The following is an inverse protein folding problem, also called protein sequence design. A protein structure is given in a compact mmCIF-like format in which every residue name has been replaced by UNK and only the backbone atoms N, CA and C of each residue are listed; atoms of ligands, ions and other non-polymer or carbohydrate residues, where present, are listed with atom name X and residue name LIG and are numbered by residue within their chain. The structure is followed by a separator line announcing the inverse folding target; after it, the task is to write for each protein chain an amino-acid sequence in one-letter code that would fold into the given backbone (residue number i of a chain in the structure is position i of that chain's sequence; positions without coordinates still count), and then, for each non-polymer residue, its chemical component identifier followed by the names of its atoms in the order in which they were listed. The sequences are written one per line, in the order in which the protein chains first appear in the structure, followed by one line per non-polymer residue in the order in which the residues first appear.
data_IF_863224240883
#
_entry.id   IF_863224240883
#
_cell.length_a   1.000
_cell.length_b   1.000
_cell.length_c   1.000
_cell.angle_alpha   90.00
_cell.angle_beta   90.00
_cell.angle_gamma   90.00
#
_symmetry.space_group_name_H-M   'P 1'
#
loop_
_entity.id
_entity.type
_entity.pdbx_description
1 polymer ?
#
# COMPACT_ATOMS: atom_id res chain seq x y z
N UNK A 1 -22.32 -52.26 -56.85
CA UNK A 1 -22.39 -51.65 -55.33
C UNK A 1 -21.56 -51.94 -54.64
N UNK A 2 -20.69 -51.06 -53.99
CA UNK A 2 -19.47 -50.92 -53.34
C UNK A 2 -20.21 -49.72 -51.74
N UNK A 3 -20.01 -50.71 -51.08
CA UNK A 3 -20.45 -50.31 -49.66
C UNK A 3 -19.89 -49.95 -48.75
N UNK A 4 -19.72 -48.52 -48.69
CA UNK A 4 -18.89 -47.33 -47.64
C UNK A 4 -19.38 -47.62 -46.19
N UNK A 5 -18.20 -48.12 -45.66
CA UNK A 5 -18.33 -48.40 -44.07
C UNK A 5 -17.57 -46.83 -43.20
N UNK A 6 -18.81 -46.64 -42.99
CA UNK A 6 -18.89 -45.08 -42.29
C UNK A 6 -18.62 -45.21 -40.59
N UNK A 7 -17.22 -45.48 -39.94
CA UNK A 7 -16.36 -45.58 -39.16
C UNK A 7 -16.90 -44.16 -37.97
N UNK A 8 -18.18 -44.80 -37.23
CA UNK A 8 -18.50 -43.37 -36.60
C UNK A 8 -17.36 -43.21 -35.02
N UNK A 9 -16.70 -42.16 -35.31
CA UNK A 9 -15.77 -41.90 -33.82
C UNK A 9 -16.80 -41.41 -32.79
N UNK A 10 -16.91 -42.76 -31.83
CA UNK A 10 -17.42 -42.37 -30.63
C UNK A 10 -16.51 -40.80 -30.08
N UNK A 11 -17.03 -39.79 -29.81
CA UNK A 11 -17.30 -38.37 -28.87
C UNK A 11 -16.73 -39.17 -27.50
N UNK A 12 -15.95 -39.24 -26.93
CA UNK A 12 -15.37 -39.59 -25.35
C UNK A 12 -16.17 -38.09 -24.71
N UNK A 13 -17.56 -38.32 -24.26
CA UNK A 13 -18.27 -36.84 -23.51
C UNK A 13 -17.42 -37.10 -22.25
N UNK A 14 -16.41 -36.24 -21.71
CA UNK A 14 -16.18 -35.73 -20.33
C UNK A 14 -17.48 -35.64 -19.85
N UNK A 15 -17.40 -36.38 -18.49
CA UNK A 15 -17.99 -36.50 -17.76
C UNK A 15 -17.41 -34.84 -16.89
N UNK A 16 -18.76 -33.95 -17.23
CA UNK A 16 -18.16 -32.85 -16.37
C UNK A 16 -18.13 -32.52 -15.00
N UNK A 17 -17.11 -31.96 -14.30
CA UNK A 17 -17.08 -31.25 -13.15
C UNK A 17 -18.17 -30.91 -13.33
N UNK A 18 -19.27 -30.81 -12.07
CA UNK A 18 -20.43 -29.98 -11.78
C UNK A 18 -19.93 -28.68 -11.89
N UNK A 19 -20.61 -27.79 -12.89
CA UNK A 19 -20.65 -26.37 -12.99
C UNK A 19 -20.66 -25.58 -11.75
N UNK A 20 -19.49 -24.06 -11.78
CA UNK A 20 -19.48 -23.27 -10.83
C UNK A 20 -20.90 -22.58 -10.51
N UNK A 21 -21.33 -22.80 -9.17
CA UNK A 21 -22.36 -21.28 -8.66
C UNK A 21 -21.94 -20.42 -8.02
N UNK A 22 -22.63 -19.19 -8.52
CA UNK A 22 -21.95 -18.03 -8.29
C UNK A 22 -23.26 -17.48 -7.78
N UNK A 23 -23.62 -16.67 -6.21
CA UNK A 23 -24.27 -16.28 -5.85
C UNK A 23 -24.18 -14.62 -5.40
N UNK A 24 -24.75 -13.49 -6.50
CA UNK A 24 -24.39 -12.39 -6.30
C UNK A 24 -25.00 -11.56 -4.92
N UNK A 25 -23.51 -10.96 -4.57
CA UNK A 25 -23.81 -10.55 -3.09
C UNK A 25 -23.99 -9.00 -3.21
N UNK A 26 -23.48 -8.18 -4.43
CA UNK A 26 -23.77 -6.71 -4.58
C UNK A 26 -24.73 -6.77 -6.25
N UNK A 27 -25.26 -5.56 -6.14
CA UNK A 27 -26.25 -5.32 -7.57
C UNK A 27 -25.20 -5.48 -9.01
N UNK A 28 -24.08 -4.85 -8.70
CA UNK A 28 -23.15 -4.78 -9.69
C UNK A 28 -22.10 -5.55 -9.18
N UNK A 29 -21.34 -6.35 -8.46
CA UNK A 29 -20.09 -7.10 -8.43
C UNK A 29 -20.16 -8.12 -7.03
N UNK A 30 -19.43 -8.83 -6.89
CA UNK A 30 -19.16 -9.52 -5.86
C UNK A 30 -20.23 -11.09 -5.93
N UNK A 31 -19.11 -11.59 -5.71
CA UNK A 31 -20.37 -12.95 -5.44
C UNK A 31 -19.81 -14.30 -4.37
N UNK A 32 -20.82 -14.93 -4.18
CA UNK A 32 -20.17 -16.03 -3.24
C UNK A 32 -20.14 -17.43 -4.45
N UNK A 33 -18.85 -18.06 -4.63
CA UNK A 33 -18.14 -19.16 -5.54
C UNK A 33 -18.65 -20.23 -4.40
N UNK A 34 -19.34 -21.34 -4.84
CA UNK A 34 -19.77 -22.55 -4.84
C UNK A 34 -19.24 -23.97 -5.44
N UNK A 35 -18.54 -24.91 -5.18
CA UNK A 35 -18.20 -26.14 -6.38
C UNK A 35 -16.84 -26.45 -6.68
N UNK A 36 -16.38 -25.60 -6.23
CA UNK A 36 -14.55 -25.13 -6.45
C UNK A 36 -14.13 -26.37 -4.60
N UNK A 37 -13.58 -27.31 -6.10
CA UNK A 37 -12.69 -28.49 -5.09
C UNK A 37 -10.88 -28.02 -4.62
N UNK A 38 -10.82 -27.80 -3.28
CA UNK A 38 -9.55 -27.42 -3.27
C UNK A 38 -8.81 -28.59 -2.50
N UNK A 39 -9.59 -29.94 -2.44
CA UNK A 39 -8.38 -30.87 -2.07
C UNK A 39 -7.44 -31.43 -2.86
N UNK A 40 -7.68 -31.37 -4.26
CA UNK A 40 -6.67 -31.46 -5.57
C UNK A 40 -6.03 -29.82 -6.28
N UNK A 41 -5.21 -29.76 -6.73
CA UNK A 41 -5.13 -28.60 -7.71
C UNK A 41 -6.32 -28.27 -8.92
N UNK A 42 -6.75 -27.40 -8.84
CA UNK A 42 -8.01 -26.78 -9.58
C UNK A 42 -7.92 -27.17 -10.88
N UNK A 43 -8.71 -28.16 -11.80
CA UNK A 43 -8.40 -28.11 -13.21
C UNK A 43 -8.59 -26.45 -14.18
N UNK A 44 -7.93 -26.63 -14.97
CA UNK A 44 -7.93 -25.41 -15.91
C UNK A 44 -9.33 -24.97 -16.52
N UNK A 45 -10.11 -25.64 -16.68
CA UNK A 45 -11.09 -24.66 -17.00
C UNK A 45 -11.79 -24.46 -15.91
N UNK A 46 -11.86 -24.99 -14.92
CA UNK A 46 -12.34 -24.07 -13.70
C UNK A 46 -11.42 -23.21 -13.34
N UNK A 47 -10.36 -23.05 -13.41
CA UNK A 47 -8.98 -21.44 -13.29
C UNK A 47 -10.04 -20.89 -14.34
N UNK A 48 -10.31 -21.68 -15.25
CA UNK A 48 -10.12 -20.43 -16.56
C UNK A 48 -12.32 -19.38 -16.19
N UNK A 49 -12.56 -20.48 -15.61
CA UNK A 49 -14.37 -20.16 -15.27
C UNK A 49 -14.03 -19.55 -14.06
N UNK A 50 -13.59 -19.70 -13.20
CA UNK A 50 -12.74 -18.44 -12.08
C UNK A 50 -12.28 -16.96 -12.57
N UNK A 51 -11.60 -16.61 -13.36
CA UNK A 51 -10.88 -15.62 -14.05
C UNK A 51 -12.03 -15.59 -14.58
N UNK A 52 -13.21 -15.32 -15.61
CA UNK A 52 -14.47 -15.09 -16.26
C UNK A 52 -15.38 -14.05 -15.12
N UNK A 53 -15.39 -15.42 -13.92
CA UNK A 53 -16.13 -14.72 -12.79
C UNK A 53 -15.36 -13.56 -12.11
N UNK A 54 -14.20 -13.57 -11.84
CA UNK A 54 -13.28 -12.27 -11.38
C UNK A 54 -13.59 -11.24 -12.31
N UNK A 55 -13.39 -11.17 -13.91
CA UNK A 55 -13.88 -10.27 -14.96
C UNK A 55 -14.99 -9.46 -14.40
N UNK A 56 -16.00 -10.66 -14.36
CA UNK A 56 -17.81 -10.14 -13.79
C UNK A 56 -17.63 -9.39 -12.74
N UNK A 57 -17.17 -10.33 -11.46
CA UNK A 57 -18.17 -9.80 -10.06
C UNK A 57 -16.76 -9.33 -9.27
N UNK A 58 -14.84 -8.96 -9.63
CA UNK A 58 -14.43 -8.42 -9.47
C UNK A 58 -13.88 -9.03 -7.67
N UNK A 59 -14.91 -9.26 -6.94
CA UNK A 59 -14.52 -9.96 -5.60
C UNK A 59 -15.28 -11.38 -5.68
N UNK A 60 -15.28 -12.66 -5.27
CA UNK A 60 -15.49 -13.91 -5.32
C UNK A 60 -14.91 -14.64 -3.71
N UNK A 61 -15.88 -14.92 -2.99
CA UNK A 61 -16.00 -15.69 -1.80
C UNK A 61 -16.36 -17.16 -1.84
N UNK A 62 -15.41 -17.62 -1.08
CA UNK A 62 -14.84 -19.19 -0.72
C UNK A 62 -15.67 -19.43 0.96
N UNK A 63 -16.54 -20.07 0.79
CA UNK A 63 -16.47 -21.11 2.21
C UNK A 63 -15.64 -22.06 2.69
N UNK A 64 -15.57 -22.35 3.83
CA UNK A 64 -14.87 -23.50 4.54
C UNK A 64 -13.55 -24.10 3.70
N UNK A 65 -12.83 -23.81 2.86
CA UNK A 65 -11.72 -24.17 1.40
C UNK A 65 -10.95 -25.15 1.95
N UNK A 66 -11.14 -25.44 3.08
CA UNK A 66 -10.05 -26.18 4.04
C UNK A 66 -8.97 -26.66 3.18
N UNK A 67 -8.37 -25.50 3.00
CA UNK A 67 -6.98 -24.83 2.21
C UNK A 67 -6.14 -24.73 3.53
N UNK A 68 -4.76 -25.48 3.36
CA UNK A 68 -3.68 -25.29 4.05
C UNK A 68 -2.61 -23.97 3.44
N UNK A 69 -1.65 -23.83 4.38
CA UNK A 69 -0.53 -22.83 3.44
C UNK A 69 -0.06 -23.16 2.41
N UNK A 70 0.46 -24.75 1.95
CA UNK A 70 0.55 -25.09 0.88
C UNK A 70 0.07 -25.01 -0.20
N UNK A 71 -1.13 -25.72 -0.12
CA UNK A 71 -2.28 -25.68 -0.78
C UNK A 71 -2.78 -23.77 -1.46
N UNK A 72 -2.80 -23.91 -0.43
CA UNK A 72 -3.25 -21.61 -0.75
C UNK A 72 -2.48 -21.16 -1.52
N UNK A 73 -0.78 -21.75 -1.53
CA UNK A 73 0.05 -21.11 -1.87
C UNK A 73 -0.08 -21.83 -3.64
N UNK A 74 -0.26 -22.82 -4.18
CA UNK A 74 -0.59 -23.81 -4.71
C UNK A 74 -1.29 -23.14 -5.74
N UNK A 75 -2.57 -22.99 -5.04
CA UNK A 75 -3.68 -22.19 -5.86
C UNK A 75 -3.83 -20.83 -6.76
N UNK A 76 -3.27 -20.10 -5.63
CA UNK A 76 -2.67 -18.47 -5.85
C UNK A 76 -1.75 -18.58 -7.21
N UNK A 77 -0.44 -19.88 -7.27
CA UNK A 77 0.76 -19.75 -8.78
C UNK A 77 -0.40 -20.36 -9.83
N UNK A 78 -1.71 -20.72 -9.94
CA UNK A 78 -2.84 -21.38 -10.93
C UNK A 78 -2.89 -20.09 -11.72
N UNK A 79 -3.28 -19.01 -10.69
CA UNK A 79 -4.09 -17.81 -11.21
C UNK A 79 -2.78 -16.74 -11.76
N UNK A 80 -1.52 -17.07 -10.82
CA UNK A 80 -0.34 -15.76 -11.73
C UNK A 80 0.66 -16.52 -10.91
N UNK A 81 1.44 -15.13 -11.33
CA UNK A 81 2.90 -15.48 -10.36
C UNK A 81 2.58 -14.82 -9.13
N UNK A 82 3.01 -15.25 -7.92
CA UNK A 82 2.94 -14.80 -6.71
C UNK A 82 3.92 -13.45 -6.31
N UNK A 83 3.09 -12.09 -6.06
CA UNK A 83 4.03 -10.56 -5.53
C UNK A 83 4.76 -11.45 -4.02
N UNK A 84 5.53 -11.59 -3.63
CA UNK A 84 6.34 -11.20 -2.15
C UNK A 84 6.42 -10.10 -2.15
N UNK A 85 5.61 -9.55 -0.92
CA UNK A 85 5.61 -8.74 -0.60
C UNK A 85 6.75 -8.80 1.03
N UNK A 86 7.94 -8.06 1.02
CA UNK A 86 8.18 -8.02 2.32
C UNK A 86 7.94 -7.30 3.43
N UNK A 87 7.10 -6.34 3.33
CA UNK A 87 6.86 -4.74 3.81
C UNK A 87 6.34 -4.79 5.35
N UNK A 88 6.30 -5.89 5.67
CA UNK A 88 5.83 -6.46 7.29
C UNK A 88 6.22 -7.38 8.04
N UNK A 89 7.62 -7.86 7.94
CA UNK A 89 8.87 -7.58 8.45
C UNK A 89 9.65 -6.84 9.27
N UNK A 90 9.70 -6.65 10.50
CA UNK A 90 10.97 -6.23 11.02
C UNK A 90 11.99 -6.95 11.30
N UNK A 91 13.57 -6.27 10.35
CA UNK A 91 14.72 -6.92 10.42
C UNK A 91 14.81 -8.08 11.86
N UNK A 92 15.27 -8.96 11.91
CA UNK A 92 15.53 -9.59 13.13
C UNK A 92 14.31 -10.79 13.84
N UNK A 93 12.96 -10.47 13.29
CA UNK A 93 11.96 -10.74 13.73
C UNK A 93 11.53 -11.94 13.02
N UNK A 94 11.52 -13.41 13.35
CA UNK A 94 10.76 -14.65 12.65
C UNK A 94 9.54 -14.14 12.27
N UNK A 95 9.62 -14.77 11.12
CA UNK A 95 8.38 -15.24 10.50
C UNK A 95 7.55 -15.55 10.96
N UNK A 96 6.86 -15.64 11.52
CA UNK A 96 5.24 -16.17 11.91
C UNK A 96 5.00 -17.41 11.44
N UNK A 97 5.12 -17.51 10.05
CA UNK A 97 4.31 -18.26 9.22
C UNK A 97 5.34 -18.80 8.72
N UNK A 98 6.46 -19.21 8.83
CA UNK A 98 7.99 -20.09 8.56
C UNK A 98 7.92 -19.71 6.77
N UNK A 99 7.15 -18.99 6.12
CA UNK A 99 6.88 -19.42 4.75
C UNK A 99 7.36 -17.96 4.22
N UNK A 100 8.46 -17.55 4.17
CA UNK A 100 8.88 -16.58 3.91
C UNK A 100 9.29 -16.28 2.81
N UNK A 101 8.82 -15.44 1.83
CA UNK A 101 8.05 -15.28 0.72
C UNK A 101 7.71 -16.31 -0.01
N UNK A 102 6.64 -16.81 0.65
CA UNK A 102 5.33 -17.33 0.39
C UNK A 102 4.10 -16.90 0.51
N UNK A 103 3.74 -16.36 1.92
CA UNK A 103 2.79 -16.09 2.24
C UNK A 103 2.78 -14.34 3.24
N UNK A 104 2.01 -13.54 3.09
CA UNK A 104 2.14 -12.76 3.66
C UNK A 104 1.26 -12.25 4.84
N UNK A 105 1.78 -12.20 6.52
CA UNK A 105 1.06 -12.29 7.54
C UNK A 105 0.62 -10.77 7.71
N UNK A 106 -1.02 -10.89 7.30
CA UNK A 106 -1.73 -9.93 7.81
C UNK A 106 -2.97 -9.90 8.88
N UNK A 107 -2.64 -11.03 10.21
CA UNK A 107 -3.24 -11.11 10.99
C UNK A 107 -2.95 -10.14 12.31
N UNK A 108 -2.90 -10.17 13.31
CA UNK A 108 -2.74 -9.12 14.58
C UNK A 108 -2.57 -9.60 15.50
N UNK A 109 -1.51 -10.45 15.57
CA UNK A 109 -0.65 -11.48 16.18
C UNK A 109 0.62 -11.57 16.27
N UNK A 110 1.07 -11.68 17.34
CA UNK A 110 3.02 -11.99 17.42
C UNK A 110 3.18 -13.52 16.97
N UNK A 111 4.58 -13.89 17.07
CA UNK A 111 5.15 -14.85 16.80
C UNK A 111 4.76 -16.13 18.02
N UNK A 112 4.36 -16.16 18.84
CA UNK A 112 4.16 -15.99 20.12
C UNK A 112 2.08 -16.39 20.24
N UNK A 113 1.62 -15.80 19.59
CA UNK A 113 0.21 -16.54 19.21
C UNK A 113 -0.67 -15.08 19.83
N UNK A 114 0.77 -14.09 21.16
CA UNK A 114 0.01 -12.79 21.38
C UNK A 114 -1.16 -11.63 20.50
N UNK A 115 -2.01 -11.24 20.97
CA UNK A 115 -2.86 -10.22 19.95
C UNK A 115 -1.39 -8.43 20.31
N UNK A 116 -0.97 -8.46 19.22
CA UNK A 116 -0.30 -7.41 19.02
C UNK A 116 -1.11 -6.06 20.16
N UNK A 117 -0.10 -5.21 20.55
CA UNK A 117 -0.56 -3.71 21.33
C UNK A 117 -0.75 -2.80 20.22
N UNK A 118 -1.86 -2.18 20.59
CA UNK A 118 -2.18 -1.23 20.09
C UNK A 118 -1.52 -0.16 19.33
N UNK A 119 -0.38 0.36 20.47
CA UNK A 119 0.65 1.10 20.39
C UNK A 119 2.18 0.15 19.67
N UNK A 120 1.67 -0.95 19.36
CA UNK A 120 2.95 -1.55 18.72
C UNK A 120 3.53 -1.21 17.07
N UNK A 121 4.65 -0.98 16.73
CA UNK A 121 5.11 -0.68 14.97
C UNK A 121 4.44 -1.32 14.12
N UNK A 122 3.72 -2.44 14.70
CA UNK A 122 3.41 -3.48 12.78
C UNK A 122 1.73 -3.03 13.42
N UNK A 123 1.03 -3.06 14.57
CA UNK A 123 -0.67 -2.64 14.70
C UNK A 123 -0.54 -0.90 14.66
N UNK A 124 0.30 -0.05 14.46
CA UNK A 124 0.31 1.40 13.90
C UNK A 124 0.09 1.11 12.46
N UNK A 125 1.12 0.66 11.68
CA UNK A 125 0.92 0.23 10.38
C UNK A 125 0.36 -0.04 9.83
N UNK A 126 -0.30 -0.73 10.30
CA UNK A 126 -1.85 -2.05 9.91
C UNK A 126 -3.01 -1.03 9.83
N UNK A 127 -3.08 0.01 10.61
CA UNK A 127 -4.23 1.40 10.87
C UNK A 127 -4.70 1.77 9.25
N UNK A 128 -3.50 1.75 8.35
CA UNK A 128 -3.04 1.62 6.79
C UNK A 128 -4.26 1.29 6.21
N UNK A 129 -4.27 -0.09 6.33
CA UNK A 129 -5.25 -1.25 5.98
C UNK A 129 -7.23 -0.92 6.10
N UNK A 130 -7.01 -0.18 7.21
CA UNK A 130 -8.94 0.44 7.58
C UNK A 130 -9.20 1.62 6.44
N UNK A 131 -7.69 1.72 5.76
CA UNK A 131 -8.71 2.83 4.62
C UNK A 131 -8.90 2.19 3.48
N UNK A 132 -9.64 2.70 2.34
CA UNK A 132 -9.86 2.04 1.41
C UNK A 132 -8.31 2.23 -0.02
N UNK A 133 -7.96 1.13 0.00
CA UNK A 133 -6.36 0.85 -1.08
C UNK A 133 -6.58 -0.29 -1.78
N UNK A 134 -5.69 -0.30 -2.57
CA UNK A 134 -5.46 -0.98 -3.94
C UNK A 134 -4.08 -1.68 -3.00
N UNK A 135 -3.94 -3.29 -3.07
CA UNK A 135 -2.77 -3.93 -2.86
C UNK A 135 -1.89 -3.67 -3.78
N UNK A 136 -0.24 -3.34 -3.55
CA UNK A 136 0.65 -3.06 -4.56
C UNK A 136 0.40 -2.11 -5.53
N UNK A 137 -0.37 -0.86 -5.13
CA UNK A 137 -0.33 0.18 -6.40
C UNK A 137 1.22 1.00 -5.80
N UNK A 138 1.62 1.28 -5.12
CA UNK A 138 2.49 2.19 -4.94
C UNK A 138 3.94 1.19 -5.21
N UNK A 139 3.55 -0.26 -5.47
CA UNK A 139 4.73 -0.56 -6.63
C UNK A 139 4.42 -0.33 -8.51
N UNK A 140 5.56 -0.36 -9.17
CA UNK A 140 5.00 -0.02 -10.41
C UNK A 140 4.70 -1.08 -11.33
N UNK A 141 4.61 -2.77 -11.12
CA UNK A 141 3.98 -3.78 -11.48
C UNK A 141 2.83 -3.53 -10.42
N UNK A 142 1.24 -3.67 -10.92
CA UNK A 142 0.39 -3.93 -10.65
C UNK A 142 0.39 -5.19 -10.01
N UNK A 143 -0.31 -5.20 -8.73
CA UNK A 143 -0.97 -6.26 -8.64
C UNK A 143 -2.52 -6.80 -9.06
N UNK A 144 -2.06 -7.99 -9.64
CA UNK A 144 -3.76 -8.68 -9.87
C UNK A 144 -4.44 -9.45 -8.65
N UNK A 145 -4.49 -10.49 -8.09
CA UNK A 145 -5.27 -10.51 -7.57
C UNK A 145 -4.64 -11.15 -6.18
N UNK A 146 -5.89 -10.52 -5.20
CA UNK A 146 -5.33 -10.85 -3.82
C UNK A 146 -5.79 -12.15 -3.35
N UNK A 147 -5.62 -12.69 -2.51
CA UNK A 147 -6.08 -14.09 -1.74
C UNK A 147 -5.90 -14.01 -0.48
N UNK A 148 -6.96 -14.36 0.60
CA UNK A 148 -7.27 -13.70 1.65
C UNK A 148 -8.18 -14.88 2.57
N UNK A 149 -7.31 -15.89 3.00
CA UNK A 149 -7.70 -17.09 3.88
C UNK A 149 -7.72 -16.69 4.86
N UNK A 150 -8.65 -16.92 6.07
CA UNK A 150 -9.09 -16.97 7.46
C UNK A 150 -8.41 -17.98 7.75
N UNK A 151 -7.00 -18.15 8.71
CA UNK A 151 -7.11 -18.67 9.35
C UNK A 151 -7.37 -18.72 10.68
N UNK A 152 -7.62 -17.81 11.31
CA UNK A 152 -8.51 -17.99 12.67
C UNK A 152 -9.64 -16.70 13.00
N UNK A 153 -10.53 -16.52 13.09
CA UNK A 153 -11.35 -15.68 13.63
C UNK A 153 -11.95 -15.23 14.46
N UNK A 154 -11.75 -13.90 15.20
CA UNK A 154 -12.26 -13.66 16.21
C UNK A 154 -13.82 -14.29 16.92
N UNK A 155 -14.06 -14.16 17.85
CA UNK A 155 -15.53 -14.68 18.48
C UNK A 155 -16.88 -13.43 17.45
N UNK A 156 -17.40 -15.31 17.16
CA UNK A 156 -18.91 -14.64 16.26
C UNK A 156 -19.35 -13.17 16.46
N UNK A 157 -19.53 -12.28 15.95
CA UNK A 157 -20.78 -11.29 15.85
C UNK A 157 -19.68 -10.05 16.16
N UNK A 158 -18.35 -10.10 16.61
CA UNK A 158 -17.55 -8.82 16.78
C UNK A 158 -17.07 -8.30 16.19
N UNK A 159 -16.96 -8.20 14.87
CA UNK A 159 -16.84 -7.61 13.59
C UNK A 159 -15.69 -8.26 12.85
N UNK A 160 -14.71 -7.20 12.06
CA UNK A 160 -13.28 -7.68 11.58
C UNK A 160 -13.96 -7.78 9.93
N UNK A 161 -15.05 -7.81 9.41
CA UNK A 161 -15.46 -7.39 8.22
C UNK A 161 -14.51 -7.32 7.36
N UNK A 162 -14.71 -7.01 5.50
CA UNK A 162 -13.85 -6.28 5.14
C UNK A 162 -15.07 -6.22 3.62
N UNK A 163 -14.89 -4.84 4.24
CA UNK A 163 -15.18 -4.20 2.64
C UNK A 163 -14.77 -3.97 1.16
N UNK A 164 -15.34 -3.64 0.32
CA UNK A 164 -14.82 -3.81 -1.18
C UNK A 164 -15.58 -2.61 -1.39
N UNK A 165 -15.13 -1.81 -2.78
CA UNK A 165 -15.79 -0.62 -3.57
C UNK A 165 -15.24 -1.22 -4.80
N UNK A 166 -16.37 -1.03 -5.84
CA UNK A 166 -15.96 -1.17 -7.29
C UNK A 166 -16.07 -0.14 -7.85
N UNK A 167 -14.59 0.10 -8.48
CA UNK A 167 -13.86 1.20 -8.83
C UNK A 167 -14.61 1.53 -10.24
N UNK A 168 -14.97 0.18 -11.00
CA UNK A 168 -15.64 0.57 -12.37
C UNK A 168 -17.10 0.98 -12.44
N UNK A 169 -17.66 0.78 -11.55
CA UNK A 169 -19.19 1.15 -11.33
C UNK A 169 -19.09 2.95 -10.93
N UNK A 170 -18.40 3.19 -9.72
CA UNK A 170 -17.59 4.26 -9.39
C UNK A 170 -17.18 5.38 -10.62
N UNK A 171 -16.67 5.06 -11.69
CA UNK A 171 -16.00 5.33 -12.98
C UNK A 171 -17.38 5.65 -13.74
N UNK A 172 -18.23 4.74 -14.28
CA UNK A 172 -18.70 4.96 -14.82
C UNK A 172 -20.55 5.75 -14.49
N UNK A 173 -20.46 6.49 -13.35
CA UNK A 173 -21.30 7.17 -12.65
C UNK A 173 -20.89 8.71 -12.44
N UNK A 174 -19.23 8.84 -13.21
CA UNK A 174 -19.19 10.05 -13.21
C UNK A 174 -19.52 11.22 -14.39
N UNK A 175 -20.01 12.78 -13.71
CA UNK A 175 -20.23 12.95 -15.13
C UNK A 175 -19.07 13.02 -16.51
N UNK A 176 -19.56 13.23 -17.68
CA UNK A 176 -18.78 13.09 -18.03
C UNK A 176 -17.38 14.63 -18.28
N UNK A 177 -18.25 15.71 -17.37
CA UNK A 177 -17.14 16.67 -17.42
C UNK A 177 -16.11 16.02 -16.60
N UNK A 178 -15.91 15.33 -15.78
CA UNK A 178 -15.05 15.08 -14.99
C UNK A 178 -14.00 13.64 -15.41
N UNK A 179 -14.59 12.69 -16.16
CA UNK A 179 -14.46 11.52 -17.17
C UNK A 179 -13.28 12.78 -18.10
N UNK A 180 -13.89 13.40 -18.85
CA UNK A 180 -12.83 14.33 -19.25
C UNK A 180 -11.92 14.87 -18.62
N UNK A 181 -11.63 15.68 -17.54
CA UNK A 181 -10.72 16.21 -16.77
C UNK A 181 -9.57 14.77 -16.18
N UNK A 182 -10.25 13.55 -16.04
CA UNK A 182 -9.37 12.74 -15.11
C UNK A 182 -8.91 11.95 -16.38
N UNK A 183 -9.11 11.81 -17.28
CA UNK A 183 -8.64 10.38 -18.15
C UNK A 183 -7.39 10.56 -18.02
N UNK A 184 -6.58 11.95 -18.76
CA UNK A 184 -5.31 11.23 -18.95
C UNK A 184 -4.21 11.82 -17.64
N UNK A 185 -4.50 11.62 -16.13
CA UNK A 185 -4.17 12.42 -15.76
C UNK A 185 -3.45 10.78 -14.63
N UNK A 186 -2.38 10.64 -14.11
CA UNK A 186 -1.35 9.82 -13.31
C UNK A 186 -1.47 10.42 -11.94
N UNK A 187 -1.63 8.84 -10.88
CA UNK A 187 -2.00 9.54 -9.65
C UNK A 187 -0.04 8.61 -9.36
N UNK A 188 0.21 9.44 -8.34
CA UNK A 188 1.52 9.22 -7.61
C UNK A 188 1.19 7.51 -6.28
N UNK A 189 1.60 7.10 -6.23
CA UNK A 189 1.12 6.04 -5.17
C UNK A 189 2.62 5.82 -4.11
N UNK A 190 2.39 5.63 -3.07
CA UNK A 190 3.19 5.62 -2.03
C UNK A 190 2.45 4.32 -0.36
N UNK A 191 3.42 3.22 -0.35
CA UNK A 191 2.56 2.85 1.16
C UNK A 191 3.21 3.61 1.93
N UNK A 192 3.89 4.84 2.32
CA UNK A 192 3.96 5.66 3.31
C UNK A 192 2.98 6.53 3.36
N UNK A 193 2.17 6.96 2.47
CA UNK A 193 0.78 7.87 2.62
C UNK A 193 0.00 7.28 3.51
N UNK A 194 -0.22 5.75 2.78
CA UNK A 194 -1.44 5.57 3.93
C UNK A 194 -1.63 5.00 5.18
N UNK A 195 0.15 4.42 5.74
CA UNK A 195 0.64 4.60 6.58
C UNK A 195 0.24 6.27 7.70
N UNK A 196 0.49 7.18 7.76
CA UNK A 196 0.39 8.46 7.53
C UNK A 196 -0.99 8.50 7.67
N UNK A 197 -1.78 8.58 6.59
CA UNK A 197 -3.18 9.10 6.90
C UNK A 197 -3.91 7.84 8.22
N UNK A 198 -3.15 6.61 7.97
CA UNK A 198 -4.10 5.70 9.31
C UNK A 198 -3.34 6.12 10.98
N UNK A 199 -2.36 6.73 10.98
CA UNK A 199 -1.57 6.64 11.89
C UNK A 199 -0.68 8.63 12.17
N UNK A 200 -1.79 8.86 12.15
CA UNK A 200 -1.21 10.78 11.66
C UNK A 200 0.06 11.24 12.97
N UNK A 201 -0.27 11.03 14.32
CA UNK A 201 0.05 11.25 15.55
C UNK A 201 1.41 10.13 15.90
N UNK A 202 1.94 8.90 14.86
CA UNK A 202 2.85 8.23 15.29
C UNK A 202 4.38 9.60 14.83
N UNK A 203 4.96 9.64 15.73
CA UNK A 203 6.11 10.53 15.19
C UNK A 203 7.13 10.01 14.67
N UNK A 204 7.27 8.73 14.60
CA UNK A 204 8.26 8.28 13.67
C UNK A 204 7.86 7.76 11.85
N UNK A 205 6.43 7.58 12.16
CA UNK A 205 5.71 7.62 10.46
C UNK A 205 6.05 8.90 10.03
N UNK A 206 5.72 9.86 10.77
CA UNK A 206 5.60 11.45 10.30
C UNK A 206 7.32 11.87 9.64
N UNK A 207 8.18 11.36 10.64
CA UNK A 207 9.46 11.63 10.15
C UNK A 207 10.51 10.43 9.19
N UNK A 208 9.72 9.60 8.90
CA UNK A 208 10.11 8.66 7.55
C UNK A 208 9.12 9.38 6.28
N UNK A 209 7.80 10.18 6.33
CA UNK A 209 7.09 10.32 5.33
C UNK A 209 7.75 11.75 4.75
N UNK A 210 8.06 12.33 5.96
CA UNK A 210 8.76 13.62 5.74
C UNK A 210 9.79 13.48 4.89
N UNK A 211 11.22 12.67 5.43
CA UNK A 211 12.61 12.52 5.14
C UNK A 211 12.58 11.55 3.60
N UNK A 212 11.05 10.48 3.32
CA UNK A 212 10.78 9.89 2.22
C UNK A 212 10.45 10.98 1.03
N UNK A 213 9.92 12.14 1.43
CA UNK A 213 9.49 12.98 -0.01
C UNK A 213 10.24 13.79 -0.61
N UNK A 214 10.67 13.44 -1.53
CA UNK A 214 11.77 13.63 -2.52
C UNK A 214 11.14 15.03 -3.46
N UNK A 215 9.87 15.42 -3.44
CA UNK A 215 9.67 16.72 -3.93
C UNK A 215 10.31 17.84 -3.49
N UNK A 216 10.13 17.97 -2.42
CA UNK A 216 11.00 19.05 -1.75
C UNK A 216 12.57 19.22 -2.22
N UNK A 217 13.26 17.88 -2.87
CA UNK A 217 14.80 17.89 -2.73
C UNK A 217 15.30 18.60 -4.21
N UNK A 218 13.93 18.97 -5.08
CA UNK A 218 14.06 19.96 -6.38
C UNK A 218 14.47 20.86 -5.90
N UNK A 219 13.65 21.45 -5.41
CA UNK A 219 14.53 22.89 -4.77
C UNK A 219 15.72 22.97 -4.23
N UNK A 220 16.44 21.88 -3.71
CA UNK A 220 18.07 22.58 -3.19
C UNK A 220 19.24 22.53 -4.14
N UNK A 221 18.92 22.19 -5.71
CA UNK A 221 19.83 23.09 -6.55
C UNK A 221 19.43 24.37 -6.60
N UNK A 222 18.89 25.24 -6.50
CA UNK A 222 18.06 26.23 -6.36
C UNK A 222 18.61 27.29 -4.71
N UNK A 223 18.21 26.61 -3.93
CA UNK A 223 18.89 26.99 -2.74
C UNK A 223 20.08 27.26 -2.76
N UNK A 224 21.09 25.79 -3.10
CA UNK A 224 22.46 25.95 -3.07
C UNK A 224 23.28 26.95 -4.15
N UNK A 225 22.32 27.13 -5.37
CA UNK A 225 22.63 28.47 -6.51
C UNK A 225 22.45 29.79 -5.55
N UNK A 226 21.50 29.58 -5.02
CA UNK A 226 21.34 31.29 -4.19
C UNK A 226 22.34 31.68 -3.23
N UNK A 227 22.90 30.89 -2.46
CA UNK A 227 23.76 30.89 -1.95
C UNK A 227 25.39 30.83 -2.42
N UNK A 228 25.28 30.43 -3.33
CA UNK A 228 26.72 30.35 -4.15
C UNK A 228 26.90 31.56 -4.66
N UNK A 229 25.85 32.14 -4.95
CA UNK A 229 25.40 33.87 -5.86
C UNK A 229 25.84 34.56 -4.63
N UNK A 230 24.75 34.63 -3.49
CA UNK A 230 25.36 35.34 -2.41
C UNK A 230 27.33 35.08 -1.95
N UNK A 231 27.48 34.47 -1.76
CA UNK A 231 28.96 34.12 -1.88
C UNK A 231 30.08 34.91 -2.65
N UNK A 232 29.74 34.50 -3.63
CA UNK A 232 30.42 35.26 -5.18
C UNK A 232 30.11 36.84 -5.51
N UNK A 233 28.94 36.93 -4.95
CA UNK A 233 28.50 38.60 -4.55
C UNK A 233 29.21 39.41 -3.75
N UNK A 234 30.14 38.55 -2.66
CA UNK A 234 30.59 39.06 -1.16
C UNK A 234 29.55 39.70 -0.06
N UNK A 235 28.66 38.88 -0.25
CA UNK A 235 27.70 39.15 0.77
C UNK A 235 28.20 37.83 1.73
N UNK A 236 28.77 38.71 2.38
CA UNK A 236 29.55 38.14 3.69
C UNK A 236 28.69 38.18 5.04
N UNK A 237 28.12 36.87 5.24
CA UNK A 237 27.35 36.69 6.63
C UNK A 237 28.13 35.14 7.17
N UNK A 238 28.67 35.12 7.99
CA UNK A 238 28.81 33.22 8.80
C UNK A 238 27.54 32.98 8.62
N UNK A 239 26.25 33.73 8.75
CA UNK A 239 24.83 32.98 8.73
C UNK A 239 24.98 32.23 7.63
N UNK A 240 25.10 32.34 6.30
CA UNK A 240 25.65 31.10 5.33
C UNK A 240 26.46 30.26 5.00
N UNK A 241 27.15 30.25 5.25
CA UNK A 241 28.43 29.09 5.43
C UNK A 241 27.44 27.44 6.47
N UNK A 242 26.97 28.24 7.44
CA UNK A 242 26.51 27.36 8.49
C UNK A 242 24.50 27.42 7.94
N UNK A 243 24.15 27.71 6.92
CA UNK A 243 22.89 27.70 6.17
C UNK A 243 23.27 26.16 5.53
N UNK A 244 24.43 26.81 4.38
CA UNK A 244 24.77 25.87 3.41
C UNK A 244 25.31 24.43 4.26
N UNK A 245 25.97 24.63 5.29
CA UNK A 245 26.52 23.55 6.14
C UNK A 245 25.41 22.46 6.76
N UNK A 246 24.69 23.19 7.27
CA UNK A 246 23.27 22.69 7.63
C UNK A 246 22.15 22.25 6.83
N UNK A 247 22.35 22.57 5.40
CA UNK A 247 21.40 22.37 4.10
C UNK A 247 22.09 20.81 3.62
N UNK A 248 23.63 20.65 3.89
CA UNK A 248 24.20 19.47 3.68
C UNK A 248 24.20 18.56 4.46
N UNK A 249 24.38 18.79 5.65
CA UNK A 249 24.06 18.09 6.94
C UNK A 249 22.27 17.29 6.83
N UNK A 250 21.60 18.00 6.26
CA UNK A 250 19.82 17.66 6.14
C UNK A 250 19.97 16.42 5.00
N UNK A 251 20.22 17.44 3.92
CA UNK A 251 20.61 16.34 2.56
C UNK A 251 21.03 15.14 3.16
N UNK A 252 22.66 15.24 3.44
CA UNK A 252 23.32 13.85 4.12
C UNK A 252 22.45 12.97 5.00
N UNK A 253 22.22 13.72 6.02
CA UNK A 253 20.75 12.69 6.96
C UNK A 253 19.93 12.10 6.52
N UNK A 254 19.26 12.65 5.35
CA UNK A 254 18.18 12.01 4.26
C UNK A 254 18.48 10.83 3.68
N UNK A 255 19.54 10.91 2.83
CA UNK A 255 20.51 10.42 2.15
C UNK A 255 20.68 8.75 3.39
N UNK A 256 21.46 9.01 3.97
CA UNK A 256 21.57 7.63 4.86
C UNK A 256 20.26 7.31 5.31
N UNK A 257 19.12 7.93 5.58
CA UNK A 257 18.13 7.46 6.55
C UNK A 257 17.05 6.93 5.10
N UNK A 258 17.39 7.52 3.74
CA UNK A 258 16.72 6.63 2.40
C UNK A 258 17.00 5.38 2.58
N UNK A 259 18.81 5.17 2.49
CA UNK A 259 19.74 4.32 2.28
C UNK A 259 19.12 3.29 3.14
N UNK A 260 18.81 3.13 4.14
CA UNK A 260 18.21 2.30 5.66
C UNK A 260 16.53 1.95 5.35
N UNK A 261 15.61 2.78 4.72
CA UNK A 261 14.65 2.39 4.52
C UNK A 261 14.49 1.35 3.41
N UNK A 262 13.06 0.23 4.33
CA UNK A 262 12.98 -0.89 3.26
C UNK A 262 12.60 0.00 2.00
N UNK A 263 12.59 -1.28 0.84
CA UNK A 263 12.33 -1.08 -0.39
C UNK A 263 10.76 -0.70 -1.23
N UNK A 264 10.12 -1.08 -0.55
CA UNK A 264 8.65 -0.74 -0.35
C UNK A 264 8.46 1.14 0.18
N UNK A 265 9.16 1.18 1.72
CA UNK A 265 8.98 3.18 1.69
C UNK A 265 9.32 3.80 0.92
N UNK A 266 10.64 3.01 0.06
CA UNK A 266 11.29 4.01 -1.42
C UNK A 266 10.57 4.13 -2.25
N UNK A 267 9.34 2.62 -2.81
CA UNK A 267 8.67 2.25 -3.48
C UNK A 267 7.52 3.72 -4.01
N UNK A 268 7.38 4.30 -5.79
CA UNK A 268 6.43 5.12 -6.08
C UNK A 268 6.00 4.50 -6.92
N UNK A 269 4.29 4.03 -6.74
CA UNK A 269 4.11 3.72 -8.08
C UNK A 269 3.65 4.71 -9.17
N UNK A 270 3.19 4.88 -10.24
CA UNK A 270 2.59 5.90 -11.19
C UNK A 270 2.21 5.07 -11.90
N UNK A 271 0.15 5.30 -11.85
CA UNK A 271 -0.85 4.68 -12.40
C UNK A 271 -1.41 5.66 -13.11
N UNK A 272 -2.33 5.61 -14.27
CA UNK A 272 -3.30 6.14 -14.68
C UNK A 272 -4.81 5.95 -13.81
N UNK A 273 -5.20 7.29 -13.62
CA UNK A 273 -6.45 7.18 -12.88
C UNK A 273 -7.45 6.81 -13.51
N UNK A 274 -8.10 6.82 -14.38
CA UNK A 274 -8.95 6.23 -15.46
C UNK A 274 -8.47 5.04 -16.00
N UNK A 275 -8.56 4.22 -15.95
CA UNK A 275 -8.10 3.00 -16.75
C UNK A 275 -8.85 1.77 -17.10
N UNK A 276 -9.08 1.41 -18.25
CA UNK A 276 -9.35 -0.21 -19.08
C UNK A 276 -9.32 -1.33 -18.07
N UNK A 277 -9.78 -1.70 -17.87
CA UNK A 277 -10.57 -2.90 -16.82
C UNK A 277 -10.31 -3.64 -18.29
N UNK A 278 -9.15 -4.36 -18.80
CA UNK A 278 -8.92 -5.31 -19.83
C UNK A 278 -9.97 -6.95 -19.91
N UNK A 279 -9.99 -7.39 -18.78
CA UNK A 279 -10.58 -8.91 -18.42
C UNK A 279 -12.19 -7.96 -18.87
N UNK A 280 -13.22 -6.94 -17.76
CA UNK A 280 -14.25 -6.65 -17.87
C UNK A 280 -14.53 -5.84 -19.05
N UNK A 281 -14.00 -5.36 -19.74
CA UNK A 281 -13.69 -4.22 -20.78
C UNK A 281 -14.46 -3.08 -20.46
N UNK A 282 -14.18 -2.70 -19.04
CA UNK A 282 -15.28 -1.73 -18.29
C UNK A 282 -14.10 -0.70 -18.25
N UNK A 283 -14.08 0.91 -18.03
CA UNK A 283 -13.05 1.98 -17.47
C UNK A 283 -13.30 1.65 -15.96
N UNK A 284 -12.30 2.30 -15.10
CA UNK A 284 -11.99 2.05 -13.57
C UNK A 284 -11.22 3.22 -13.19
N UNK A 285 -12.06 3.84 -11.82
CA UNK A 285 -10.44 4.53 -11.00
C UNK A 285 -9.68 3.39 -10.82
N UNK A 286 -8.25 3.84 -11.14
CA UNK A 286 -7.29 3.15 -9.96
C UNK A 286 -6.63 3.57 -9.41
N UNK A 287 -7.26 3.85 -7.88
CA UNK A 287 -7.16 5.03 -6.91
C UNK A 287 -7.11 4.05 -5.52
N UNK A 288 -6.32 4.95 -4.68
CA UNK A 288 -6.71 4.40 -3.28
C UNK A 288 -5.83 5.46 -2.18
N UNK A 289 -5.54 4.99 -0.86
CA UNK A 289 -5.19 5.79 0.35
C UNK A 289 -3.62 5.20 -0.17
N UNK A 290 -3.04 5.43 -1.06
CA UNK A 290 -1.58 5.22 -1.35
C UNK A 290 -1.49 6.38 -2.60
N UNK A 291 -2.83 6.66 -3.05
CA UNK A 291 -2.17 7.87 -3.94
C UNK A 291 -2.04 9.20 -2.91
N UNK A 292 -0.80 10.13 -3.29
CA UNK A 292 -0.74 11.25 -2.95
C UNK A 292 -1.00 12.61 -3.69
N UNK A 293 -0.24 12.54 -5.02
CA UNK A 293 0.13 13.32 -6.00
C UNK A 293 -0.84 12.88 -7.49
N UNK A 294 -1.08 13.78 -8.19
CA UNK A 294 -1.48 13.90 -9.96
C UNK A 294 -0.07 13.98 -10.57
N UNK A 295 0.29 13.36 -11.27
CA UNK A 295 1.46 13.75 -12.17
C UNK A 295 1.81 15.51 -12.48
N UNK A 296 2.86 16.39 -12.62
CA UNK A 296 2.74 17.61 -13.06
C UNK A 296 2.22 18.78 -12.15
N UNK A 297 0.82 18.45 -10.77
CA UNK A 297 0.83 19.01 -9.81
C UNK A 297 1.05 19.10 -8.17
N UNK A 298 1.14 19.98 -8.00
CA UNK A 298 1.66 19.75 -6.61
C UNK A 298 0.97 19.15 -5.22
N UNK A 299 1.00 18.69 -4.61
CA UNK A 299 0.52 17.71 -3.43
C UNK A 299 -0.72 18.57 -3.28
N UNK A 300 -0.52 19.80 -2.49
CA UNK A 300 -1.61 20.53 -2.22
C UNK A 300 -2.70 21.08 -3.16
N UNK A 301 -2.44 20.86 -4.44
CA UNK A 301 -3.44 21.58 -5.73
C UNK A 301 -4.22 19.56 -5.93
N UNK A 302 -3.18 18.59 -5.33
CA UNK A 302 -3.81 17.48 -5.88
C UNK A 302 -4.94 16.81 -4.90
N UNK A 303 -4.77 17.40 -3.61
CA UNK A 303 -5.09 16.50 -2.49
C UNK A 303 -6.91 16.61 -2.56
N UNK A 304 -7.50 17.94 -2.98
CA UNK A 304 -8.91 17.82 -3.00
C UNK A 304 -9.31 17.23 -3.91
N UNK A 305 -8.73 16.96 -5.41
CA UNK A 305 -9.02 16.28 -6.70
C UNK A 305 -9.29 14.51 -6.57
N UNK A 306 -8.41 14.21 -5.61
CA UNK A 306 -7.68 12.85 -5.40
C UNK A 306 -8.78 12.50 -3.80
N UNK A 307 -9.19 13.75 -3.13
CA UNK A 307 -10.34 13.36 -1.68
C UNK A 307 -11.61 13.75 -2.46
N UNK A 308 -11.68 14.19 -3.28
CA UNK A 308 -13.35 14.08 -3.77
C UNK A 308 -13.80 13.12 -4.68
N UNK A 309 -12.81 12.14 -5.38
CA UNK A 309 -12.55 10.95 -6.30
C UNK A 309 -13.06 9.96 -5.16
N UNK A 310 -11.86 9.85 -3.85
CA UNK A 310 -11.98 9.03 -2.74
C UNK A 310 -13.38 8.96 -2.42
N UNK A 311 -13.81 9.98 -1.98
CA UNK A 311 -15.22 9.96 -1.48
C UNK A 311 -16.24 9.79 -2.44
N UNK A 312 -16.55 9.76 -3.63
CA UNK A 312 -17.16 9.61 -4.58
C UNK A 312 -17.17 8.02 -4.90
N UNK A 313 -16.10 7.25 -4.75
CA UNK A 313 -15.91 6.29 -5.20
C UNK A 313 -16.07 5.06 -3.64
N UNK A 314 -16.27 5.55 -3.17
CA UNK A 314 -16.40 4.93 -1.64
C UNK A 314 -17.85 5.18 -1.25
N UNK A 315 -18.85 6.09 -1.89
CA UNK A 315 -20.20 5.56 -1.25
C UNK A 315 -20.89 4.54 -1.28
N UNK A 316 -21.76 4.20 -0.16
CA UNK A 316 -22.36 3.00 -0.03
C UNK A 316 -23.05 2.09 -1.02
N UNK A 317 -23.31 2.75 -2.09
CA UNK A 317 -24.20 2.17 -3.33
C UNK A 317 -22.50 1.44 -4.47
N UNK A 318 -21.86 1.35 -3.89
CA UNK A 318 -20.29 1.09 -4.57
C UNK A 318 -19.55 -0.03 -3.86
N UNK A 319 -20.02 -0.16 -2.32
CA UNK A 319 -19.76 -0.79 -1.79
C UNK A 319 -20.32 -2.12 -0.56
N UNK A 320 -19.40 -3.07 -0.85
CA UNK A 320 -19.52 -4.68 -0.72
C UNK A 320 -18.89 -4.87 0.75
N UNK A 321 -19.55 -5.22 1.65
CA UNK A 321 -19.19 -5.44 3.20
C UNK A 321 -19.69 -7.29 3.14
N UNK A 322 -18.09 -7.77 3.11
CA UNK A 322 -18.08 -9.19 3.63
C UNK A 322 -18.16 -9.54 4.78
N UNK A 323 -18.78 -10.39 5.77
CA UNK A 323 -18.37 -10.91 6.68
C UNK A 323 -17.60 -12.78 7.05
N UNK A 324 -17.11 -12.41 7.03
CA UNK A 324 -15.88 -14.16 7.20
C UNK A 324 -16.80 -14.68 8.31
N UNK A 325 -17.32 -16.33 8.11
CA UNK A 325 -18.25 -16.78 8.20
C UNK A 325 -17.18 -17.68 9.75
N UNK A 326 -16.35 -18.49 8.75
CA UNK A 326 -15.94 -19.58 9.44
C UNK A 326 -14.24 -19.22 9.15
N UNK A 327 -13.21 -20.31 9.88
CA UNK A 327 -12.09 -20.31 9.89
C UNK A 327 -12.08 -21.38 8.67
N UNK A 328 -11.09 -20.86 7.58
CA UNK A 328 -10.73 -21.25 6.47
C UNK A 328 -11.93 -21.09 4.95
N UNK A 329 -12.64 -19.81 5.37
CA UNK A 329 -13.04 -19.15 4.52
C UNK A 329 -12.03 -18.31 3.21
N UNK A 330 -12.22 -18.03 2.46
CA UNK A 330 -10.99 -17.48 1.42
C UNK A 330 -12.05 -16.35 0.67
N UNK A 331 -11.35 -15.36 0.74
CA UNK A 331 -11.72 -14.15 -0.29
C UNK A 331 -11.02 -13.65 -1.55
N UNK A 332 -11.66 -13.79 -2.46
CA UNK A 332 -10.25 -13.32 -3.54
C UNK A 332 -10.80 -11.98 -4.10
N UNK A 333 -9.91 -10.94 -4.77
CA UNK A 333 -10.46 -9.53 -5.14
C UNK A 333 -9.48 -9.72 -6.48
N UNK A 334 -9.77 -8.72 -7.15
CA UNK A 334 -8.92 -7.93 -8.70
C UNK A 334 -8.45 -6.63 -7.93
N UNK A 335 -7.60 -6.47 -7.64
CA UNK A 335 -6.87 -5.24 -7.31
C UNK A 335 -7.06 -4.55 -8.40
N UNK A 336 -7.17 -4.40 -10.12
CA UNK A 336 -7.23 -3.82 -10.64
C UNK A 336 -8.48 -3.26 -11.11
N UNK A 337 -9.56 -3.63 -10.24
CA UNK A 337 -10.68 -3.05 -10.85
C UNK A 337 -11.99 -2.73 -9.36
N UNK A 338 -11.64 -3.12 -7.60
CA UNK A 338 -11.77 -2.74 -6.44
C UNK A 338 -10.78 -2.18 -5.16
N UNK A 339 -11.20 -1.25 -4.99
CA UNK A 339 -10.72 -1.12 -3.52
C UNK A 339 -11.08 -1.93 -2.26
N UNK A 340 -9.99 -1.99 -1.57
CA UNK A 340 -10.66 -2.82 0.04
C UNK A 340 -10.31 -2.08 0.75
N UNK A 341 -10.99 -2.35 1.58
CA UNK A 341 -10.25 -2.20 3.74
C UNK A 341 -10.87 -2.73 4.67
N UNK A 342 -10.21 -3.72 5.68
CA UNK A 342 -10.49 -4.00 6.89
C UNK A 342 -11.45 -3.44 7.72
N UNK A 343 -12.39 -3.88 8.14
CA UNK A 343 -13.68 -3.37 8.83
C UNK A 343 -13.19 -3.38 10.78
N UNK A 344 -13.81 -2.34 11.31
CA UNK A 344 -13.30 -2.73 12.48
C UNK A 344 -14.36 -3.42 13.60
N UNK A 345 -14.09 -3.70 14.76
CA UNK A 345 -15.19 -4.44 15.24
C UNK A 345 -14.70 -4.18 16.93
N UNK A 346 -16.40 -4.57 17.65
CA UNK A 346 -16.24 -4.65 19.16
C UNK A 346 -14.93 -5.04 20.00
N UNK A 347 -14.72 -5.88 19.42
CA UNK A 347 -13.11 -6.91 19.43
C UNK A 347 -11.98 -5.85 19.84
N UNK A 348 -11.70 -5.29 18.85
CA UNK A 348 -10.48 -3.87 18.85
C UNK A 348 -10.06 -3.68 20.26
N UNK A 349 -8.98 -3.78 20.31
CA UNK A 349 -7.80 -3.18 21.72
C UNK A 349 -8.12 -4.60 22.69
N UNK A 350 -8.31 -5.66 22.66
CA UNK A 350 -8.96 -6.31 23.97
C UNK A 350 -7.44 -7.57 24.49
N UNK A 351 -6.69 -7.59 25.24
CA UNK A 351 -6.27 -8.61 25.20
C UNK A 351 -6.41 -9.99 25.23
N UNK A 352 -5.93 -11.11 24.55
CA UNK A 352 -5.94 -12.48 24.98
C UNK A 352 -6.99 -13.47 23.58
N UNK A 353 -8.05 -12.54 23.31
CA UNK A 353 -8.38 -13.37 22.55
C UNK A 353 -8.60 -12.52 20.68
N UNK A 354 -8.26 -11.54 20.85
CA UNK A 354 -8.62 -11.34 19.10
C UNK A 354 -7.87 -11.66 18.09
N UNK A 355 -8.28 -13.22 18.12
CA UNK A 355 -7.42 -14.21 17.24
C UNK A 355 -8.35 -13.76 15.18
N UNK A 356 -7.83 -12.57 14.93
CA UNK A 356 -7.68 -12.79 13.12
C UNK A 356 -6.12 -12.94 12.95
N UNK A 357 -6.05 -14.48 12.34
CA UNK A 357 -4.86 -14.76 12.18
C UNK A 357 -5.61 -14.95 10.03
N UNK A 358 -5.03 -14.14 9.39
CA UNK A 358 -4.90 -13.94 7.78
C UNK A 358 -3.50 -14.46 7.44
N UNK A 359 -3.82 -15.16 5.88
CA UNK A 359 -2.47 -15.31 5.19
C UNK A 359 -3.75 -14.69 3.97
N UNK A 360 -2.17 -13.93 3.24
CA UNK A 360 -2.11 -13.25 2.23
C UNK A 360 -1.66 -13.79 1.56
N UNK A 361 -1.91 -13.94 -0.39
CA UNK A 361 -0.96 -13.90 -1.40
C UNK A 361 -1.24 -13.54 -2.63
N UNK A 362 -0.33 -12.13 -2.89
CA UNK A 362 -0.69 -11.85 -4.05
C UNK A 362 -0.29 -12.27 -4.81
N UNK A 363 -1.16 -11.78 -6.18
CA UNK A 363 -0.48 -12.62 -7.49
C UNK A 363 -0.42 -11.48 -8.38
N UNK A 364 0.29 -11.59 -9.34
CA UNK A 364 0.48 -10.79 -10.93
C UNK A 364 -0.55 -11.33 -11.67
N UNK A 365 -1.48 -10.48 -12.27
CA UNK A 365 -2.50 -11.06 -13.28
C UNK A 365 -1.17 -11.31 -14.55
N UNK A 366 -1.69 -12.75 -15.28
CA UNK A 366 -0.42 -12.74 -16.49
C UNK A 366 -1.44 -12.23 -17.74
N UNK A 367 -1.44 -10.90 -17.86
CA UNK A 367 -1.70 -10.37 -18.77
C UNK A 367 -0.98 -10.71 -20.27
N UNK A 368 -1.44 -11.71 -20.94
CA UNK A 368 -1.27 -12.05 -22.21
C UNK A 368 -0.84 -10.60 -23.25
N UNK A 369 0.09 -9.98 -23.70
CA UNK A 369 0.38 -9.09 -24.58
C UNK A 369 1.00 -7.71 -23.87
N UNK A 370 1.71 -7.57 -22.81
CA UNK A 370 2.45 -6.28 -22.41
C UNK A 370 3.43 -6.27 -22.60
N UNK A 371 4.04 -6.20 -24.00
CA UNK A 371 5.49 -5.78 -24.34
C UNK A 371 6.36 -5.76 -23.02
N UNK A 372 6.33 -4.55 -22.28
CA UNK A 372 7.41 -4.55 -21.56
C UNK A 372 7.48 -5.54 -20.24
N UNK A 373 7.10 -6.44 -20.46
CA UNK A 373 7.37 -8.02 -19.44
C UNK A 373 8.37 -8.35 -19.48
N UNK A 374 9.22 -8.40 -20.75
CA UNK A 374 10.16 -9.55 -21.41
C UNK A 374 11.77 -8.83 -20.46
N UNK A 375 11.53 -7.72 -20.73
CA UNK A 375 13.18 -7.11 -20.33
C UNK A 375 14.19 -6.92 -19.59
N UNK A 376 13.36 -7.51 -18.62
CA UNK A 376 14.20 -6.96 -17.14
C UNK A 376 14.65 -8.02 -16.31
N UNK A 377 14.87 -9.21 -17.00
CA UNK A 377 15.25 -10.53 -16.46
C UNK A 377 16.81 -10.87 -16.72
N UNK A 378 17.49 -10.08 -17.23
CA UNK A 378 19.18 -10.33 -17.34
C UNK A 378 20.00 -9.39 -16.77
N UNK A 379 19.98 -9.33 -15.77
CA UNK A 379 21.61 -8.83 -15.21
C UNK A 379 21.45 -9.85 -14.15
N UNK A 380 22.77 -10.57 -13.64
CA UNK A 380 23.22 -10.86 -12.49
C UNK A 380 23.93 -9.97 -11.62
N UNK A 381 23.20 -9.24 -9.99
CA UNK A 381 23.99 -9.02 -9.39
C UNK A 381 24.95 -9.87 -9.02
N UNK A 382 26.17 -9.83 -8.83
CA UNK A 382 27.23 -10.25 -8.08
C UNK A 382 27.63 -9.03 -6.94
N UNK A 383 27.90 -9.20 -5.96
CA UNK A 383 27.94 -7.97 -4.96
C UNK A 383 27.98 -8.98 -3.58
N UNK A 384 29.62 -9.44 -3.45
CA UNK A 384 30.14 -9.75 -2.13
C UNK A 384 29.87 -9.16 -0.97
N UNK A 385 28.65 -9.24 -0.05
CA UNK A 385 28.65 -8.15 1.57
C UNK A 385 29.53 -8.35 2.07
N UNK A 386 29.99 -7.87 2.75
CA UNK A 386 31.20 -7.44 3.67
C UNK A 386 29.74 -7.60 4.92
N UNK A 387 29.73 -8.04 6.24
CA UNK A 387 29.11 -7.96 7.62
C UNK A 387 30.04 -7.18 8.29
N UNK A 388 29.08 -6.31 8.42
CA UNK A 388 29.81 -5.53 9.93
C UNK A 388 28.63 -5.68 11.02
N UNK A 389 28.98 -6.18 12.28
CA UNK A 389 28.44 -6.80 13.54
C UNK A 389 27.29 -5.17 13.66
N UNK A 390 25.95 -5.18 13.20
CA UNK A 390 24.99 -4.19 13.23
C UNK A 390 24.75 -3.96 14.62
N UNK A 391 24.87 -4.75 16.16
CA UNK A 391 24.45 -4.13 17.00
C UNK A 391 24.85 -3.02 17.88
N UNK A 392 26.47 -2.31 18.14
CA UNK A 392 26.71 -1.23 18.79
C UNK A 392 26.22 -0.10 18.19
N UNK A 393 25.93 -0.15 16.82
CA UNK A 393 25.99 1.35 16.25
C UNK A 393 23.97 2.04 15.95
N UNK A 394 23.31 0.62 16.35
CA UNK A 394 22.19 0.99 16.46
C UNK A 394 21.77 1.58 17.92
N UNK A 395 22.62 1.09 18.72
CA UNK A 395 22.45 1.65 20.43
C UNK A 395 22.58 2.94 20.56
N UNK A 396 23.74 3.05 20.08
CA UNK A 396 24.86 4.59 19.69
C UNK A 396 23.87 5.44 18.97
N UNK A 397 23.25 5.19 17.93
CA UNK A 397 22.27 5.95 17.18
C UNK A 397 20.91 6.69 17.75
N UNK A 398 20.52 5.51 18.36
CA UNK A 398 19.42 5.86 19.43
C UNK A 398 19.54 6.32 20.89
N UNK A 399 20.48 6.24 20.95
CA UNK A 399 21.39 7.36 22.26
C UNK A 399 20.94 8.59 21.99
N UNK A 400 21.72 8.76 20.94
CA UNK A 400 22.38 9.69 20.50
C UNK A 400 20.92 10.98 19.69
N UNK A 401 20.28 10.11 19.42
CA UNK A 401 18.85 10.98 19.02
C UNK A 401 18.19 10.98 20.04
N UNK A 402 18.01 10.55 21.32
CA UNK A 402 17.50 10.92 22.75
C UNK A 402 17.88 11.97 23.21
N UNK A 403 19.40 11.98 22.87
CA UNK A 403 20.02 13.41 23.89
C UNK A 403 19.82 14.66 22.81
N UNK A 404 19.97 14.18 21.59
CA UNK A 404 19.70 15.53 20.84
C UNK A 404 18.51 16.43 21.47
N UNK A 405 17.48 15.28 21.22
CA UNK A 405 15.77 15.54 21.95
C UNK A 405 15.48 16.05 23.44
N UNK A 406 17.01 16.48 24.47
CA UNK A 406 16.90 16.71 25.70
C UNK A 406 17.52 18.03 25.87
N UNK A 407 18.17 18.57 24.76
CA UNK A 407 19.45 19.43 24.93
C UNK A 407 18.08 21.07 25.46
N UNK A 408 18.33 21.21 26.72
CA UNK A 408 17.91 22.69 26.82
C UNK A 408 18.32 23.76 26.13
N UNK A 409 17.12 24.80 25.57
CA UNK A 409 17.46 25.80 24.79
C UNK A 409 17.47 26.84 25.87
N UNK A 410 19.39 26.89 25.82
CA UNK A 410 19.90 28.37 26.66
C UNK A 410 18.79 29.49 26.29
N UNK A 411 18.12 30.32 26.92
CA UNK A 411 18.38 31.44 26.09
C UNK A 411 19.37 32.37 26.19
N UNK A 412 18.97 33.42 24.79
CA UNK A 412 19.42 34.25 24.24
C UNK A 412 20.21 35.91 25.62
N UNK A 413 21.18 35.99 25.67
CA UNK A 413 21.24 37.53 26.81
C UNK A 413 20.36 38.17 25.71
N UNK A 414 19.80 39.45 26.31
CA UNK A 414 19.11 40.84 25.87
C UNK A 414 20.15 41.78 26.27
N UNK A 415 20.52 41.50 24.86
CA UNK A 415 21.76 43.21 24.84
C UNK A 415 20.68 44.43 24.78
N UNK A 416 20.80 45.24 25.74
CA UNK A 416 20.05 46.49 26.52
C UNK A 416 20.57 47.15 25.56
N UNK A 417 19.65 47.90 24.74
CA UNK A 417 19.70 49.57 24.08
C UNK A 417 19.62 50.24 25.05
N UNK A 418 20.28 51.01 25.65
CA UNK A 418 20.17 52.26 26.59
C UNK A 418 20.58 53.68 25.20
N UNK A 419 18.70 54.54 25.63
CA UNK A 419 19.24 55.73 25.97
C UNK A 419 20.21 56.68 24.76
N UNK A 420 19.17 57.29 23.64
CA UNK A 420 19.53 58.32 23.26
C UNK A 420 18.50 58.99 22.56
N UNK A 421 17.57 59.89 23.52
CA UNK A 421 16.92 60.63 23.29
C UNK A 421 16.70 61.77 23.90
N UNK A 422 16.91 62.44 24.94
CA UNK A 422 16.44 64.01 25.58
C UNK A 422 17.72 64.95 25.68
N UNK A 423 17.66 65.61 24.50
CA UNK A 423 18.66 66.82 25.28
C UNK A 423 17.82 68.12 24.38
N UNK A 424 16.67 68.60 24.92
CA UNK A 424 16.38 70.18 24.56
C UNK A 424 15.33 69.80 25.89
N UNK A 425 15.22 71.00 26.66
CA UNK A 425 14.61 71.83 26.87
C UNK A 425 15.23 71.84 28.72
N UNK A 426 15.92 73.18 28.57
CA UNK A 426 16.00 74.02 29.39
C UNK A 426 16.51 75.44 29.18
N UNK A 427 15.00 76.51 29.61
CA UNK A 427 15.26 78.18 29.37
C UNK A 427 13.85 78.40 29.06
N UNK A 428 13.35 78.60 29.87
CA UNK A 428 12.52 79.86 30.25
C UNK A 428 11.24 79.76 32.05
N UNK A 429 11.51 80.37 33.27
CA UNK A 429 11.21 81.11 33.48
C UNK A 429 11.83 81.42 34.84
N UNK A 430 12.35 82.58 34.56
CA UNK A 430 12.95 83.85 35.63
C UNK A 430 13.28 84.76 34.66
#
# INVERSE_FOLDING_TARGET
MATMITTATTATMTIGTPPLAFRRLHPTFGADCEGVDFSQPVPDAVIEELRAAMATYGVLVFRATKLDDARHFAFARQLGEPIVDNTVGKPGVPDRLGSRGKLMDVGNVDSKGRVLSPSSWRAQLFRGTRLFHVDGSFTQRRAGYSLLRAHKLPPKGTGGATAFADTRTAYADLAEETKAEIQNHVLWHSIMQSRYLGAPDNWLIRLVVAVSDLDDLRRIPYLMAVGLIARVLGIWVDIVDISLLLMFCFVLGRILVLCWLPAAARARGRHQLAQLHKPSNRMNLYMGSHAYRIDGRSKADSKPVIEALMRHASQDKYVLTVDWQNDGDMIMWDNTCVMHRSCGGSYQGRQNDELCKFQDTITCLHLSGCRHCTAASSRPSSSTSLILPETSFQEALMQSLKWICRMPIRPIPSHSMAENSAEQKEGKKA
#
